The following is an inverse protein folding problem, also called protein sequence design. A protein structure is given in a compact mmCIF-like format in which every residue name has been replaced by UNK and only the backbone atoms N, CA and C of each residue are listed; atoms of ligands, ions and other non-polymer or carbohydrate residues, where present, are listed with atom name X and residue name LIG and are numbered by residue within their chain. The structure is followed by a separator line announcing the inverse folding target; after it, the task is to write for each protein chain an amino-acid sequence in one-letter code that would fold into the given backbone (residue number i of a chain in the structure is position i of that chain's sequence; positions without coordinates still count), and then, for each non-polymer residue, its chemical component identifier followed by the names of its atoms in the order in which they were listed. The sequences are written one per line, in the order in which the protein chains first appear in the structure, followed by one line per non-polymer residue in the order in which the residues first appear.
data_IF_460562105119
#
_entry.id   IF_460562105119
#
_cell.length_a   1.000
_cell.length_b   1.000
_cell.length_c   1.000
_cell.angle_alpha   90.00
_cell.angle_beta   90.00
_cell.angle_gamma   90.00
#
_symmetry.space_group_name_H-M   'P 1'
#
loop_
_entity.id
_entity.type
_entity.pdbx_description
1 polymer ?
#
# COMPACT_ATOMS: atom_id res chain seq x y z
N UNK A 1 33.44 -9.26 -28.64
CA UNK A 1 33.79 -8.86 -27.49
C UNK A 1 32.55 -8.47 -26.29
N UNK A 2 31.56 -9.08 -26.63
CA UNK A 2 30.68 -9.62 -25.93
C UNK A 2 30.39 -9.40 -24.61
N UNK A 3 29.77 -7.89 -24.29
CA UNK A 3 29.15 -7.54 -22.73
C UNK A 3 27.55 -8.30 -22.88
N UNK A 4 27.91 -9.04 -21.84
CA UNK A 4 26.40 -9.69 -21.58
C UNK A 4 26.04 -8.55 -20.12
N UNK A 5 24.70 -8.18 -20.49
CA UNK A 5 24.12 -7.48 -19.57
C UNK A 5 23.15 -8.15 -19.03
N UNK A 6 23.49 -8.19 -17.67
CA UNK A 6 23.00 -9.45 -16.61
C UNK A 6 22.15 -8.02 -16.12
N UNK A 7 20.97 -8.87 -16.46
CA UNK A 7 19.15 -7.79 -15.67
C UNK A 7 18.84 -8.20 -14.34
N UNK A 8 19.71 -7.89 -13.20
CA UNK A 8 19.50 -7.53 -12.42
C UNK A 8 17.94 -6.75 -11.97
N UNK A 9 17.22 -8.24 -11.75
CA UNK A 9 16.23 -7.53 -11.10
C UNK A 9 16.35 -6.86 -9.67
N UNK A 10 16.13 -5.29 -9.22
CA UNK A 10 16.05 -4.92 -8.55
C UNK A 10 14.87 -5.20 -7.33
N UNK A 11 15.07 -6.80 -6.86
CA UNK A 11 14.41 -6.36 -5.47
C UNK A 11 14.86 -5.22 -4.51
N UNK A 12 13.77 -4.03 -4.31
CA UNK A 12 13.76 -3.00 -3.61
C UNK A 12 14.48 -2.88 -2.39
N UNK A 13 15.46 -2.01 -2.00
CA UNK A 13 16.27 -2.37 -0.40
C UNK A 13 15.46 -2.32 0.35
N UNK A 14 15.82 -3.67 1.37
CA UNK A 14 14.60 -3.71 2.40
C UNK A 14 14.32 -2.65 3.22
N UNK A 15 15.68 -1.65 3.19
CA UNK A 15 16.42 -0.48 4.13
C UNK A 15 15.22 0.46 3.73
N UNK A 16 14.55 0.76 2.84
CA UNK A 16 13.99 1.88 2.27
C UNK A 16 12.38 1.65 2.72
N UNK A 17 11.81 2.57 3.18
CA UNK A 17 10.28 2.56 3.40
C UNK A 17 9.80 2.83 1.98
N UNK A 18 8.93 2.19 1.46
CA UNK A 18 8.25 2.54 0.48
C UNK A 18 7.58 3.32 0.25
N UNK A 19 6.55 3.48 1.46
CA UNK A 19 5.70 4.84 1.91
C UNK A 19 6.47 6.19 2.10
N UNK A 20 7.81 6.01 2.55
CA UNK A 20 8.21 7.57 2.90
C UNK A 20 8.19 8.42 1.37
N UNK A 21 8.02 9.58 1.83
CA UNK A 21 7.76 10.72 0.87
C UNK A 21 8.93 11.49 0.77
N UNK A 22 9.86 11.62 -0.52
CA UNK A 22 10.80 12.06 -0.41
C UNK A 22 10.57 12.81 -1.62
N UNK A 23 10.88 14.58 -0.99
CA UNK A 23 10.35 16.10 -1.48
C UNK A 23 11.43 16.26 -2.29
N UNK A 24 12.79 15.67 -1.95
CA UNK A 24 14.22 15.69 -1.84
C UNK A 24 15.00 15.65 -3.65
N UNK A 25 14.55 15.11 -4.69
CA UNK A 25 14.52 14.88 -6.10
C UNK A 25 13.33 15.70 -6.73
N UNK A 26 13.56 16.96 -6.22
CA UNK A 26 12.55 17.96 -7.83
C UNK A 26 12.87 17.97 -9.05
N UNK A 27 12.57 16.89 -9.78
CA UNK A 27 12.39 16.73 -11.05
C UNK A 27 10.65 17.13 -10.95
N UNK A 28 10.56 18.43 -11.34
CA UNK A 28 8.91 18.68 -11.98
C UNK A 28 8.49 17.44 -12.40
N UNK A 29 7.50 16.42 -12.06
CA UNK A 29 6.55 15.96 -13.02
C UNK A 29 6.30 16.07 -14.39
N UNK A 30 6.71 15.52 -15.73
CA UNK A 30 6.15 16.35 -16.61
C UNK A 30 4.72 15.98 -16.90
N UNK A 31 3.85 17.17 -17.11
CA UNK A 31 2.66 17.16 -17.74
C UNK A 31 1.44 16.06 -18.34
N UNK A 32 2.90 15.27 -19.19
CA UNK A 32 2.33 14.42 -20.10
C UNK A 32 3.57 13.43 -20.51
N UNK A 33 3.53 12.11 -20.81
CA UNK A 33 4.49 11.06 -21.33
C UNK A 33 3.65 10.16 -21.39
N UNK A 34 4.20 9.56 -22.20
CA UNK A 34 4.09 8.16 -22.76
C UNK A 34 4.38 6.84 -22.12
N UNK A 35 3.70 6.11 -21.81
CA UNK A 35 3.69 4.76 -20.75
C UNK A 35 4.61 3.75 -21.48
N UNK A 36 5.50 3.64 -21.29
CA UNK A 36 6.58 2.53 -22.15
C UNK A 36 6.18 0.93 -21.62
N UNK A 37 5.91 0.47 -20.13
CA UNK A 37 5.46 -0.68 -19.82
C UNK A 37 4.82 -0.69 -18.62
N UNK A 38 3.71 -1.38 -18.21
CA UNK A 38 3.25 -1.40 -16.67
C UNK A 38 3.77 -3.10 -16.25
N UNK A 39 4.28 -2.81 -14.60
CA UNK A 39 4.85 -3.79 -14.23
C UNK A 39 3.58 -4.13 -13.12
N UNK A 40 2.54 -3.78 -12.84
CA UNK A 40 1.49 -4.14 -12.19
C UNK A 40 0.43 -3.59 -12.19
N UNK A 41 -0.74 -3.08 -11.23
CA UNK A 41 -1.89 -2.43 -11.52
C UNK A 41 -2.15 -1.25 -11.29
N UNK A 42 -0.92 -0.97 -9.97
CA UNK A 42 -0.44 0.85 -9.69
C UNK A 42 0.89 1.21 -10.00
N UNK A 43 1.79 0.58 -10.70
CA UNK A 43 2.79 0.75 -10.77
C UNK A 43 3.27 0.83 -12.25
N UNK A 44 3.95 1.30 -13.21
CA UNK A 44 4.54 1.86 -14.74
C UNK A 44 5.21 2.64 -14.69
N UNK A 45 6.02 2.36 -16.40
CA UNK A 45 7.29 2.84 -16.34
C UNK A 45 7.07 3.75 -17.63
N UNK A 46 7.67 4.95 -17.65
CA UNK A 46 7.46 5.76 -18.43
C UNK A 46 8.27 5.80 -19.72
N UNK A 47 8.24 6.37 -20.69
CA UNK A 47 9.15 6.48 -22.05
C UNK A 47 10.40 6.89 -21.60
N UNK A 48 10.64 8.01 -20.50
CA UNK A 48 11.99 8.47 -20.30
C UNK A 48 12.67 7.84 -19.18
N UNK A 49 12.13 6.57 -18.83
CA UNK A 49 12.43 5.61 -17.59
C UNK A 49 11.68 5.87 -16.51
N UNK A 50 11.22 6.90 -15.74
CA UNK A 50 10.41 7.52 -14.53
C UNK A 50 9.99 6.10 -14.63
N UNK A 51 9.52 5.38 -13.01
CA UNK A 51 8.72 4.29 -12.76
C UNK A 51 7.39 5.62 -11.94
N UNK A 52 6.22 5.42 -12.08
CA UNK A 52 5.07 5.71 -11.72
C UNK A 52 4.58 5.28 -10.76
N UNK A 53 4.16 5.20 -9.22
CA UNK A 53 3.10 4.53 -8.48
C UNK A 53 1.70 5.27 -8.50
N UNK A 54 0.65 4.64 -8.71
CA UNK A 54 -0.28 6.05 -9.02
C UNK A 54 -1.07 6.20 -7.93
N UNK A 55 -1.29 6.99 -7.36
CA UNK A 55 -1.91 7.29 -6.13
C UNK A 55 -3.05 7.38 -5.96
N UNK A 56 -3.93 7.41 -4.99
CA UNK A 56 -5.16 7.08 -3.99
C UNK A 56 -5.85 5.63 -4.80
N UNK A 57 -5.07 5.23 -5.04
CA UNK A 57 -5.47 3.50 -5.40
C UNK A 57 -4.10 2.51 -5.24
N UNK A 58 -4.36 1.14 -4.05
CA UNK A 58 -3.82 0.18 -4.08
C UNK A 58 -4.08 -1.09 -4.53
N UNK A 59 -3.21 -1.72 -5.65
CA UNK A 59 -4.14 -3.09 -6.20
C UNK A 59 -3.24 -3.86 -5.92
N UNK A 60 -3.76 -5.66 -6.15
CA UNK A 60 -2.97 -6.69 -5.49
C UNK A 60 -2.13 -7.03 -6.45
N UNK A 61 -0.90 -7.26 -5.47
CA UNK A 61 0.18 -7.51 -5.77
C UNK A 61 0.46 -8.76 -6.74
N UNK A 62 1.58 -8.86 -7.98
CA UNK A 62 2.27 -10.08 -8.49
C UNK A 62 3.23 -10.42 -7.82
N UNK A 63 3.86 -10.22 -6.93
CA UNK A 63 5.01 -10.99 -6.01
C UNK A 63 5.08 -10.40 -4.99
N UNK A 64 4.88 -11.47 -4.19
CA UNK A 64 4.13 -12.74 -4.20
C UNK A 64 2.92 -12.57 -5.36
N UNK A 65 2.10 -13.50 -5.55
CA UNK A 65 1.06 -13.03 -6.59
C UNK A 65 -0.02 -13.08 -5.56
N UNK A 66 -1.02 -11.70 -5.93
CA UNK A 66 -2.21 -12.13 -5.06
C UNK A 66 -3.40 -12.17 -6.23
N UNK A 67 -4.26 -12.43 -5.37
CA UNK A 67 -5.30 -12.73 -6.10
C UNK A 67 -5.99 -11.18 -6.83
N UNK A 68 -6.45 -11.59 -8.05
CA UNK A 68 -6.72 -10.34 -9.15
C UNK A 68 -5.91 -9.13 -9.93
N UNK A 69 -3.75 -9.39 -9.02
CA UNK A 69 -3.38 -8.84 -10.05
C UNK A 69 -3.07 -9.14 -11.18
N UNK A 70 -2.98 -9.94 -12.08
CA UNK A 70 -2.72 -10.10 -13.18
C UNK A 70 -4.05 -8.78 -13.65
N UNK A 71 -5.20 -9.49 -13.18
CA UNK A 71 -6.59 -8.67 -13.79
C UNK A 71 -5.54 -7.17 -14.15
N UNK A 72 -5.97 -6.83 -12.41
CA UNK A 72 -5.22 -5.01 -12.28
C UNK A 72 -4.34 -4.64 -13.17
N UNK A 73 -3.52 -5.60 -13.44
CA UNK A 73 -2.55 -5.10 -14.22
C UNK A 73 -3.06 -4.93 -16.12
N UNK A 74 -3.70 -6.17 -16.09
CA UNK A 74 -4.11 -6.02 -18.21
C UNK A 74 -5.22 -4.97 -18.12
N UNK A 75 -6.22 -4.45 -16.91
CA UNK A 75 -7.11 -3.33 -17.27
C UNK A 75 -6.14 -2.09 -17.62
N UNK A 76 -4.59 -2.38 -16.27
CA UNK A 76 -3.90 -0.92 -16.69
C UNK A 76 -3.51 -0.75 -18.26
N UNK A 77 -2.65 -2.35 -18.62
CA UNK A 77 -2.40 -1.49 -19.85
C UNK A 77 -2.89 -1.94 -20.84
N UNK A 78 -4.43 -2.26 -20.65
CA UNK A 78 -5.36 -1.96 -21.64
C UNK A 78 -5.41 -0.62 -21.47
N UNK A 79 -5.44 0.61 -20.63
CA UNK A 79 -5.89 1.54 -20.88
C UNK A 79 -4.90 2.51 -21.00
N UNK A 80 -3.14 2.56 -20.61
CA UNK A 80 -2.62 3.66 -20.33
C UNK A 80 -1.24 2.73 -21.58
N UNK A 81 -0.95 1.61 -21.88
CA UNK A 81 0.31 0.88 -22.65
C UNK A 81 0.18 1.33 -23.72
N UNK A 82 1.57 2.42 -24.17
CA UNK A 82 2.16 3.00 -25.58
C UNK A 82 1.03 4.28 -25.87
N UNK A 83 0.55 5.06 -24.77
CA UNK A 83 -0.66 6.03 -24.77
C UNK A 83 0.31 7.14 -24.07
N UNK A 84 0.14 8.68 -25.04
CA UNK A 84 0.46 9.49 -23.98
C UNK A 84 -0.54 10.12 -23.39
N UNK A 85 0.02 9.84 -21.47
CA UNK A 85 -0.92 10.08 -20.47
C UNK A 85 -0.79 11.39 -19.78
N UNK A 86 -1.68 12.03 -19.33
CA UNK A 86 -1.55 13.09 -18.39
C UNK A 86 -1.35 12.46 -17.09
N UNK A 87 -0.40 13.32 -16.22
CA UNK A 87 0.50 12.98 -14.80
C UNK A 87 -0.71 14.18 -13.82
N UNK A 88 -1.05 13.70 -13.19
CA UNK A 88 -1.67 14.43 -12.07
C UNK A 88 -0.58 14.58 -10.66
N UNK A 89 0.55 15.72 -10.16
CA UNK A 89 1.08 15.52 -8.85
C UNK A 89 2.16 16.31 -8.84
N UNK A 90 2.68 16.86 -7.80
CA UNK A 90 3.66 17.55 -7.73
C UNK A 90 5.09 17.33 -7.88
N UNK A 91 5.40 16.31 -8.41
CA UNK A 91 6.41 15.24 -8.34
C UNK A 91 7.39 14.83 -7.20
N UNK A 92 6.62 14.77 -6.15
CA UNK A 92 6.91 13.56 -4.74
C UNK A 92 6.95 12.15 -5.40
N UNK A 93 8.70 11.60 -4.76
CA UNK A 93 8.56 10.36 -4.60
C UNK A 93 8.57 9.68 -3.72
N UNK A 94 8.33 8.60 -3.74
CA UNK A 94 8.56 7.61 -2.49
C UNK A 94 10.31 6.99 -1.98
N UNK A 95 10.15 6.11 -1.36
CA UNK A 95 11.06 5.90 -0.58
C UNK A 95 12.20 5.49 -1.57
N UNK A 96 11.64 4.81 -2.92
CA UNK A 96 11.90 3.61 -3.89
C UNK A 96 12.23 4.68 -4.94
N UNK A 97 11.96 6.06 -5.01
CA UNK A 97 12.01 7.29 -5.94
C UNK A 97 11.43 6.64 -6.96
N UNK A 98 10.22 6.46 -7.08
CA UNK A 98 9.16 6.04 -7.58
C UNK A 98 7.99 7.48 -7.61
N UNK A 99 7.80 8.31 -9.05
CA UNK A 99 7.03 9.32 -9.28
C UNK A 99 5.37 8.90 -8.55
N UNK A 100 5.15 9.86 -7.58
CA UNK A 100 3.57 9.36 -7.20
C UNK A 100 2.98 10.41 -8.09
N UNK A 101 2.12 9.86 -8.68
CA UNK A 101 1.20 10.22 -9.86
C UNK A 101 -0.38 9.80 -9.90
N UNK A 102 -1.48 11.08 -9.81
CA UNK A 102 -2.47 10.38 -10.40
C UNK A 102 -2.20 9.79 -12.28
N UNK A 103 -3.13 9.67 -12.90
CA UNK A 103 -2.83 9.39 -14.46
C UNK A 103 -3.81 8.96 -15.14
N UNK A 104 -3.93 10.18 -15.84
CA UNK A 104 -5.26 10.06 -17.15
C UNK A 104 -4.97 9.62 -18.49
N UNK A 105 -5.86 8.68 -18.55
CA UNK A 105 -5.52 8.62 -20.40
C UNK A 105 -7.12 8.84 -21.00
N UNK A 106 -6.89 9.35 -22.45
CA UNK A 106 -8.55 9.49 -22.71
C UNK A 106 -9.50 10.11 -22.06
N UNK A 107 -9.37 11.04 -21.27
CA UNK A 107 -10.24 11.45 -20.12
C UNK A 107 -10.66 10.75 -19.09
N UNK A 108 -10.15 9.59 -18.47
CA UNK A 108 -10.55 8.30 -17.57
C UNK A 108 -9.26 8.59 -16.95
N UNK A 109 -9.24 8.42 -15.55
CA UNK A 109 -8.85 8.64 -14.82
C UNK A 109 -8.47 6.94 -13.97
N UNK A 110 -6.92 6.61 -14.14
CA UNK A 110 -6.97 4.86 -13.88
C UNK A 110 -7.20 4.75 -12.54
N UNK A 111 -6.72 5.56 -11.78
CA UNK A 111 -7.30 5.09 -10.06
C UNK A 111 -8.63 4.65 -10.15
N UNK A 112 -9.59 5.82 -10.41
CA UNK A 112 -11.09 5.21 -10.49
C UNK A 112 -11.69 4.19 -11.37
N UNK A 113 -10.95 3.83 -12.82
CA UNK A 113 -11.18 3.10 -13.28
C UNK A 113 -10.93 1.48 -12.27
N UNK A 114 -9.63 1.38 -12.16
CA UNK A 114 -9.29 0.02 -11.08
C UNK A 114 -10.46 -0.20 -9.77
N UNK A 115 -10.72 1.04 -9.55
CA UNK A 115 -11.79 0.99 -8.19
C UNK A 115 -13.04 0.50 -8.82
N UNK A 116 -13.68 1.04 -10.05
CA UNK A 116 -14.88 0.91 -10.64
C UNK A 116 -14.79 -0.92 -10.91
N UNK A 117 -13.73 -1.33 -10.86
CA UNK A 117 -13.55 -2.73 -11.66
C UNK A 117 -13.61 -3.65 -10.47
N UNK A 118 -13.33 -2.88 -9.27
CA UNK A 118 -12.93 -3.53 -8.10
C UNK A 118 -11.73 -4.52 -8.23
N UNK A 119 -10.46 -3.80 -8.84
CA UNK A 119 -9.42 -4.27 -9.13
C UNK A 119 -8.27 -3.27 -8.19
N UNK A 120 -8.86 -2.83 -7.00
CA UNK A 120 -8.00 -2.56 -5.97
C UNK A 120 -8.69 -1.64 -5.10
N UNK A 121 -8.10 -1.00 -4.19
CA UNK A 121 -8.76 -0.28 -3.29
C UNK A 121 -8.19 1.42 -2.52
N UNK A 122 -9.33 2.51 -2.25
CA UNK A 122 -8.94 3.84 -2.13
C UNK A 122 -7.76 3.34 -0.90
N UNK A 123 -6.53 3.73 -1.22
CA UNK A 123 -5.24 4.27 -0.32
C UNK A 123 -4.54 5.14 -0.22
N UNK A 124 -4.46 5.72 1.06
CA UNK A 124 -4.37 7.21 1.34
C UNK A 124 -3.30 7.28 2.47
N UNK A 125 -2.00 7.83 1.81
CA UNK A 125 -1.40 8.08 2.78
C UNK A 125 -0.78 9.84 3.07
N UNK A 126 -1.11 10.21 4.35
CA UNK A 126 -1.30 11.88 4.64
C UNK A 126 0.23 12.54 4.69
N UNK A 127 0.31 13.54 4.64
CA UNK A 127 -0.78 14.83 4.16
C UNK A 127 -1.09 14.72 2.82
N UNK A 128 -1.32 13.67 1.72
CA UNK A 128 -2.14 13.85 0.87
C UNK A 128 -3.34 14.03 0.94
N UNK A 129 -3.58 15.00 0.20
CA UNK A 129 -5.10 15.58 -0.11
C UNK A 129 -5.55 15.39 -1.87
N UNK A 130 -6.70 14.90 -1.91
CA UNK A 130 -7.56 14.81 -2.97
C UNK A 130 -8.78 15.08 -2.49
N UNK A 131 -10.03 15.61 -4.12
CA UNK A 131 -11.67 14.72 -3.55
C UNK A 131 -11.26 13.27 -3.59
N UNK A 132 -11.76 13.08 -2.33
CA UNK A 132 -11.82 11.40 -2.44
C UNK A 132 -13.15 10.72 -2.80
N UNK A 133 -14.51 11.91 -2.79
CA UNK A 133 -15.67 11.98 -2.98
C UNK A 133 -15.58 10.34 -4.37
N UNK A 134 -15.46 11.05 -5.30
CA UNK A 134 -15.79 10.03 -6.70
C UNK A 134 -14.60 9.00 -6.44
N UNK A 135 -13.59 8.88 -5.75
CA UNK A 135 -12.67 7.35 -5.69
C UNK A 135 -13.38 6.46 -4.88
N UNK A 136 -14.19 7.14 -3.39
CA UNK A 136 -14.68 6.33 -2.90
C UNK A 136 -16.25 5.91 -3.44
N UNK A 137 -16.92 6.63 -4.21
CA UNK A 137 -17.97 6.32 -4.67
C UNK A 137 -17.28 5.04 -6.20
N UNK A 138 -16.66 5.06 -6.52
CA UNK A 138 -16.40 3.93 -7.29
C UNK A 138 -15.84 2.74 -6.29
N UNK A 139 -15.06 2.69 -5.72
CA UNK A 139 -15.01 1.38 -4.75
C UNK A 139 -16.37 0.81 -3.94
N UNK A 140 -17.18 1.50 -3.45
CA UNK A 140 -18.33 1.18 -2.88
C UNK A 140 -19.63 0.50 -3.71
N UNK A 141 -19.38 1.27 -5.52
CA UNK A 141 -20.17 0.57 -6.42
C UNK A 141 -19.71 -0.82 -6.46
N UNK A 142 -18.09 -1.33 -6.71
CA UNK A 142 -17.49 -2.43 -7.20
C UNK A 142 -17.45 -3.32 -5.67
N UNK A 143 -17.68 -2.52 -4.56
CA UNK A 143 -17.96 -4.00 -3.07
C UNK A 143 -18.97 -3.98 -2.83
N UNK A 144 -20.40 -3.14 -3.33
CA UNK A 144 -22.20 -3.15 -3.53
C UNK A 144 -22.07 -4.52 -4.64
N UNK A 145 -21.19 -4.67 -5.44
CA UNK A 145 -21.44 -5.77 -6.38
C UNK A 145 -20.79 -6.88 -6.32
N UNK A 146 -19.61 -7.05 -5.19
CA UNK A 146 -18.61 -8.01 -4.68
C UNK A 146 -18.23 -8.29 -6.10
N UNK A 147 -16.98 -7.66 -6.54
CA UNK A 147 -16.55 -7.41 -8.00
C UNK A 147 -15.35 -7.46 -7.30
N UNK A 148 -14.50 -8.33 -8.21
CA UNK A 148 -12.63 -8.54 -8.11
C UNK A 148 -12.42 -8.26 -6.63
N UNK A 149 -11.40 -8.26 -5.94
CA UNK A 149 -11.12 -8.18 -4.42
C UNK A 149 -12.31 -8.08 -3.85
N UNK A 150 -13.31 -7.37 -3.81
CA UNK A 150 -14.52 -7.76 -2.58
C UNK A 150 -15.01 -8.81 -2.69
N UNK A 151 -14.89 -9.83 -3.80
CA UNK A 151 -15.59 -11.19 -3.35
C UNK A 151 -14.57 -12.24 -2.72
N UNK A 152 -13.19 -11.56 -2.39
CA UNK A 152 -12.94 -12.55 -1.64
C UNK A 152 -12.53 -12.25 -0.16
N UNK A 153 -11.99 -13.41 0.55
CA UNK A 153 -12.44 -13.08 2.43
C UNK A 153 -11.61 -12.21 3.08
N UNK A 154 -10.44 -12.12 2.04
CA UNK A 154 -9.44 -10.89 2.62
C UNK A 154 -10.10 -9.40 2.74
N UNK A 155 -10.98 -8.84 1.68
CA UNK A 155 -11.81 -7.50 1.56
C UNK A 155 -12.38 -7.88 2.19
N UNK A 156 -13.33 -8.79 3.36
CA UNK A 156 -14.64 -8.51 3.80
C UNK A 156 -14.75 -7.79 4.61
N UNK A 157 -13.69 -7.51 5.81
CA UNK A 157 -13.53 -7.18 6.87
C UNK A 157 -13.70 -5.01 6.52
N UNK A 158 -13.34 -4.45 7.86
CA UNK A 158 -12.69 -2.56 7.23
C UNK A 158 -11.93 -2.31 7.16
N UNK A 159 -10.54 -3.32 7.43
CA UNK A 159 -9.29 -3.04 7.52
C UNK A 159 -8.32 -4.12 6.57
N UNK A 160 -7.46 -3.68 5.57
CA UNK A 160 -6.15 -4.42 4.91
C UNK A 160 -4.92 -4.37 5.31
N UNK A 161 -4.35 -5.32 5.78
CA UNK A 161 -2.87 -5.27 5.79
C UNK A 161 -2.38 -5.25 4.57
N UNK A 162 -1.86 -3.84 4.13
CA UNK A 162 -1.67 -3.50 2.73
C UNK A 162 0.15 -3.74 2.93
N UNK A 163 1.17 -3.88 3.73
CA UNK A 163 2.13 -3.78 4.08
C UNK A 163 2.73 -4.74 5.24
N UNK A 164 4.12 -5.48 5.57
CA UNK A 164 4.19 -6.13 6.14
C UNK A 164 5.91 -6.53 6.48
N UNK A 165 6.20 -5.30 7.27
CA UNK A 165 7.95 -5.58 7.30
C UNK A 165 8.29 -6.08 8.52
N UNK A 166 8.00 -7.34 8.25
CA UNK A 166 8.65 -8.30 9.71
C UNK A 166 10.17 -8.40 10.40
N UNK A 167 10.96 -7.87 8.92
CA UNK A 167 12.76 -7.52 9.37
C UNK A 167 13.01 -6.37 9.56
N UNK A 168 13.26 -5.78 10.78
CA UNK A 168 14.22 -3.88 10.57
C UNK A 168 15.65 -4.27 10.03
N UNK A 169 15.82 -3.16 9.63
CA UNK A 169 17.26 -2.35 8.60
C UNK A 169 18.64 -3.19 10.36
N UNK A 170 19.33 -3.77 10.01
CA UNK A 170 20.49 -4.05 11.22
C UNK A 170 19.81 -4.81 11.90
N UNK A 171 20.13 -4.89 13.21
CA UNK A 171 20.14 -5.64 14.41
C UNK A 171 18.78 -5.10 14.80
N UNK A 172 17.38 -6.01 14.42
CA UNK A 172 15.87 -5.93 14.98
C UNK A 172 15.90 -5.43 16.55
N UNK A 173 16.97 -5.45 17.09
CA UNK A 173 16.54 -4.65 18.85
C UNK A 173 17.14 -3.67 18.93
N UNK A 174 18.08 -3.54 17.86
CA UNK A 174 18.66 -1.91 18.30
C UNK A 174 17.60 -1.24 17.20
N UNK A 175 16.63 -1.70 16.64
CA UNK A 175 15.89 -0.78 16.15
C UNK A 175 13.86 -1.65 15.64
N UNK A 176 13.25 -1.66 16.64
CA UNK A 176 12.35 -2.76 17.05
C UNK A 176 11.16 -1.71 16.23
N UNK A 177 11.71 -0.20 15.82
CA UNK A 177 10.73 0.60 15.45
C UNK A 177 10.72 0.26 13.67
N UNK A 178 12.02 -0.09 13.44
CA UNK A 178 12.18 -0.76 11.52
C UNK A 178 10.95 -1.70 11.15
N UNK A 179 10.78 -2.82 12.39
CA UNK A 179 9.45 -3.58 12.14
C UNK A 179 8.25 -2.54 12.23
N UNK A 180 7.50 -2.86 11.01
CA UNK A 180 6.16 -2.13 10.99
C UNK A 180 5.01 -2.84 10.00
N UNK A 181 3.80 -2.30 10.10
CA UNK A 181 2.66 -2.70 9.22
C UNK A 181 1.59 -1.56 8.99
N UNK A 182 1.71 -1.81 7.74
CA UNK A 182 0.74 -0.77 7.14
C UNK A 182 -0.95 -1.23 6.84
N UNK A 183 -1.87 -0.51 7.68
CA UNK A 183 -3.03 -0.95 7.54
C UNK A 183 -4.20 -0.21 6.96
N UNK A 184 -4.54 -0.12 6.17
CA UNK A 184 -5.98 0.50 5.87
C UNK A 184 -7.35 0.49 5.96
N UNK A 185 -8.02 1.29 6.07
CA UNK A 185 -9.11 1.59 5.90
C UNK A 185 -10.01 1.42 5.22
N UNK A 186 -10.46 -0.11 4.32
CA UNK A 186 -10.95 0.26 2.77
C UNK A 186 -12.62 -0.16 3.10
N UNK A 187 -13.04 0.44 4.41
CA UNK A 187 -14.54 0.51 4.28
C UNK A 187 -14.63 2.54 3.78
N UNK A 188 -16.35 2.39 3.52
CA UNK A 188 -16.78 3.90 2.92
C UNK A 188 -16.79 4.78 3.79
N UNK A 189 -16.63 4.22 5.29
CA UNK A 189 -16.88 5.36 6.67
C UNK A 189 -15.68 5.29 7.71
N UNK A 190 -15.38 6.72 8.19
CA UNK A 190 -14.50 6.35 9.40
C UNK A 190 -14.69 5.05 10.40
N UNK A 191 -13.67 4.49 10.47
CA UNK A 191 -13.22 3.64 11.61
C UNK A 191 -12.92 4.17 13.11
N UNK A 192 -13.68 3.60 13.76
CA UNK A 192 -12.76 3.37 15.15
C UNK A 192 -12.15 2.49 15.56
N UNK A 193 -10.66 2.43 15.71
CA UNK A 193 -9.94 1.24 16.04
C UNK A 193 -10.18 0.56 17.58
N UNK A 194 -10.81 1.56 18.56
CA UNK A 194 -11.26 1.01 19.94
C UNK A 194 -11.80 -0.32 20.13
N UNK A 195 -10.92 -1.24 20.67
CA UNK A 195 -10.93 -2.30 20.80
C UNK A 195 -10.43 -3.44 19.55
N UNK A 196 -10.12 -2.95 18.61
CA UNK A 196 -9.42 -3.74 17.59
C UNK A 196 -8.10 -4.60 18.38
N UNK A 197 -7.21 -5.41 17.47
CA UNK A 197 -6.49 -5.76 18.27
C UNK A 197 -5.55 -6.68 17.13
N UNK A 198 -3.91 -6.77 17.34
CA UNK A 198 -3.31 -7.11 16.61
C UNK A 198 -2.19 -8.42 17.21
N UNK A 199 -2.52 -9.37 16.43
CA UNK A 199 -1.75 -10.42 17.35
C UNK A 199 -0.69 -11.25 16.24
N UNK A 200 0.27 -11.71 16.59
CA UNK A 200 1.20 -12.73 16.05
C UNK A 200 0.82 -14.39 15.69
N UNK A 201 1.83 -14.96 14.96
CA UNK A 201 1.66 -16.45 14.96
C UNK A 201 1.47 -17.16 16.36
N UNK A 202 2.02 -16.73 17.00
CA UNK A 202 2.41 -17.18 18.51
C UNK A 202 0.76 -16.90 19.46
N UNK A 203 0.05 -16.06 18.94
CA UNK A 203 -1.15 -15.42 19.68
C UNK A 203 -0.96 -14.03 20.92
N UNK A 204 0.02 -13.84 20.61
CA UNK A 204 0.62 -13.06 21.60
C UNK A 204 0.09 -11.97 20.86
N UNK A 205 -0.81 -10.50 21.89
CA UNK A 205 -1.79 -9.39 20.66
C UNK A 205 -1.62 -8.11 21.86
N UNK A 206 -1.70 -7.13 20.69
CA UNK A 206 -1.69 -6.00 21.32
C UNK A 206 -2.82 -4.73 20.83
N UNK A 207 -3.42 -4.40 21.82
CA UNK A 207 -4.82 -3.07 21.42
C UNK A 207 -4.53 -2.12 20.89
N UNK A 208 -5.38 -1.94 19.87
CA UNK A 208 -4.98 -0.25 19.55
C UNK A 208 -5.46 0.56 19.95
N UNK A 209 -5.34 1.57 20.01
CA UNK A 209 -5.74 2.72 20.70
C UNK A 209 -7.10 3.49 20.33
N UNK A 210 -7.76 4.41 20.67
CA UNK A 210 -8.86 4.90 20.23
C UNK A 210 -8.05 6.06 18.65
N UNK A 211 -8.31 5.56 17.75
CA UNK A 211 -8.31 6.42 16.33
C UNK A 211 -8.84 6.74 15.78
N UNK A 212 -9.37 7.81 15.57
CA UNK A 212 -10.62 7.66 14.57
C UNK A 212 -9.81 7.73 12.63
N UNK A 213 -10.19 6.59 12.45
CA UNK A 213 -9.19 6.50 10.47
C UNK A 213 -10.18 6.68 9.73
N UNK A 214 -10.11 7.88 8.67
CA UNK A 214 -10.91 8.23 7.75
C UNK A 214 -10.94 7.24 6.89
N UNK A 215 -12.11 6.95 5.46
CA UNK A 215 -11.85 6.11 4.82
C UNK A 215 -11.41 6.28 4.18
N UNK A 216 -10.29 5.12 3.23
CA UNK A 216 -9.16 5.26 2.45
C UNK A 216 -7.90 5.06 3.12
N UNK A 217 -7.69 5.67 4.35
CA UNK A 217 -6.57 6.22 5.09
C UNK A 217 -6.49 4.98 5.72
N UNK A 218 -4.29 5.37 5.71
CA UNK A 218 -3.51 4.11 6.33
C UNK A 218 -3.19 4.46 7.91
N UNK A 219 -2.94 3.55 8.27
CA UNK A 219 -2.34 3.45 9.71
C UNK A 219 -0.73 2.71 9.83
N UNK A 220 -0.09 3.40 10.39
CA UNK A 220 1.81 2.62 10.52
C UNK A 220 1.65 2.17 12.22
N UNK A 221 1.82 0.78 11.66
CA UNK A 221 1.57 0.19 13.21
C UNK A 221 3.19 -0.21 13.26
N UNK A 222 3.68 0.12 14.37
CA UNK A 222 5.14 0.05 14.79
C UNK A 222 5.38 -0.97 15.80
N UNK A 223 6.15 -1.97 15.93
CA UNK A 223 6.34 -3.05 17.13
C UNK A 223 6.77 -2.30 18.14
N UNK A 224 7.79 -1.16 18.29
CA UNK A 224 8.66 -0.30 19.65
C UNK A 224 7.49 0.60 20.08
N UNK A 225 8.55 1.02 21.04
CA UNK A 225 7.96 2.21 21.62
C UNK A 225 7.65 3.52 20.83
N UNK A 226 7.11 4.20 21.16
CA UNK A 226 6.69 5.49 20.81
C UNK A 226 5.36 6.05 21.46
N UNK A 227 5.42 7.53 21.17
CA UNK A 227 4.02 7.87 21.00
C UNK A 227 2.82 7.90 19.91
N UNK A 228 1.56 7.78 20.78
CA UNK A 228 0.92 7.53 19.21
C UNK A 228 0.68 8.80 18.82
N UNK A 229 0.95 8.67 17.60
CA UNK A 229 -0.07 9.63 16.40
C UNK A 229 -1.23 9.99 15.87
N UNK A 230 -2.17 10.49 16.32
CA UNK A 230 -3.52 9.85 15.73
C UNK A 230 -4.68 11.13 15.36
N UNK A 231 -3.38 12.36 14.68
CA UNK A 231 -4.20 12.64 14.29
C UNK A 231 -4.46 12.72 12.82
N UNK A 232 -5.52 12.53 11.93
CA UNK A 232 -5.92 12.22 10.78
C UNK A 232 -5.84 13.18 9.67
N UNK A 233 -5.35 14.46 10.01
CA UNK A 233 -4.44 15.08 8.93
C UNK A 233 -3.29 14.63 8.86
N UNK A 234 -2.31 13.93 9.46
CA UNK A 234 -1.02 13.28 9.37
C UNK A 234 -1.27 11.85 9.21
N UNK A 235 0.13 11.15 9.21
CA UNK A 235 -0.07 9.60 8.92
C UNK A 235 -0.57 9.55 11.01
N UNK A 236 -1.36 8.53 10.85
CA UNK A 236 -1.73 7.60 11.49
C UNK A 236 -0.43 6.88 11.89
N UNK A 237 -0.08 6.57 13.31
CA UNK A 237 1.26 5.86 13.64
C UNK A 237 1.07 5.48 15.02
N UNK A 238 0.92 4.19 14.99
CA UNK A 238 0.36 3.57 16.64
C UNK A 238 1.71 2.59 16.67
N UNK A 239 2.08 2.73 17.99
CA UNK A 239 3.54 1.77 18.70
C UNK A 239 2.86 0.88 19.75
N UNK A 240 2.80 -0.21 19.22
CA UNK A 240 2.70 -1.40 20.27
C UNK A 240 3.31 -2.06 21.67
N UNK A 241 4.58 -0.94 21.67
CA UNK A 241 5.10 -0.70 23.04
C UNK A 241 5.79 -2.04 23.14
N UNK A 242 6.66 -2.62 22.56
CA UNK A 242 7.54 -4.12 22.98
C UNK A 242 8.77 -3.60 22.89
N UNK A 243 9.66 -3.81 23.58
CA UNK A 243 11.27 -3.93 24.17
C UNK A 243 12.07 -4.53 23.24
N UNK A 244 11.30 -6.19 22.27
CA UNK A 244 11.95 -6.92 21.55
C UNK A 244 11.28 -6.49 20.37
N UNK A 245 11.95 -7.32 19.32
CA UNK A 245 11.77 -7.49 18.10
C UNK A 245 10.02 -8.46 18.27
N UNK A 246 8.98 -8.09 17.59
CA UNK A 246 7.68 -9.02 17.83
C UNK A 246 7.66 -10.10 16.64
N UNK A 247 7.91 -9.47 15.27
CA UNK A 247 7.77 -10.55 14.44
C UNK A 247 9.07 -11.28 13.63
N UNK A 248 9.18 -12.67 13.37
CA UNK A 248 10.27 -13.38 13.13
C UNK A 248 10.69 -12.92 11.53
N UNK A 249 11.77 -12.58 11.36
CA UNK A 249 12.67 -12.82 10.34
C UNK A 249 12.17 -13.71 9.27
N UNK A 250 11.57 -15.06 9.73
CA UNK A 250 11.65 -16.41 9.10
C UNK A 250 10.27 -16.27 8.23
N UNK A 251 9.69 -16.91 9.35
CA UNK A 251 8.10 -16.73 9.11
C UNK A 251 7.25 -16.43 10.48
N UNK A 252 6.94 -15.87 9.58
CA UNK A 252 5.43 -15.09 11.07
C UNK A 252 4.11 -14.39 10.52
N UNK A 253 3.17 -14.35 11.03
CA UNK A 253 1.73 -13.87 10.57
C UNK A 253 0.88 -13.12 11.73
N UNK A 254 0.91 -11.48 10.86
CA UNK A 254 0.23 -10.61 11.36
C UNK A 254 -1.24 -11.08 11.31
N UNK A 255 -2.17 -11.02 12.46
CA UNK A 255 -3.77 -11.18 12.24
C UNK A 255 -4.46 -9.89 13.30
N UNK A 256 -5.40 -9.19 12.45
CA UNK A 256 -5.83 -8.03 13.00
C UNK A 256 -7.24 -8.75 13.44
N UNK A 257 -7.84 -8.49 14.41
CA UNK A 257 -9.33 -8.90 15.01
C UNK A 257 -10.04 -7.73 15.72
N UNK A 258 -11.15 -8.03 14.88
CA UNK A 258 -12.18 -6.60 15.19
C UNK A 258 -12.23 -6.67 16.84
N UNK A 259 -13.37 -5.68 17.64
CA UNK A 259 -13.53 -5.39 19.45
C UNK A 259 -14.73 -6.71 19.63
N UNK A 260 -15.08 -7.92 18.57
CA UNK A 260 -15.62 -8.56 18.78
C UNK A 260 -15.03 -10.61 18.92
N UNK A 261 -13.76 -10.03 18.56
CA UNK A 261 -12.75 -10.72 18.68
C UNK A 261 -12.71 -11.85 17.09
N UNK A 262 -13.19 -11.19 16.08
CA UNK A 262 -13.47 -11.78 14.81
C UNK A 262 -12.15 -11.70 14.12
N UNK A 263 -11.81 -12.56 13.01
CA UNK A 263 -10.24 -12.16 12.13
C UNK A 263 -10.82 -10.78 11.21
N UNK A 264 -10.60 -9.82 11.21
CA UNK A 264 -10.68 -8.70 9.80
C UNK A 264 -10.06 -9.18 8.88
N UNK A 265 -8.58 -9.49 8.87
CA UNK A 265 -7.40 -9.49 7.94
C UNK A 265 -6.28 -10.10 8.35
N UNK A 266 -5.83 -10.69 7.68
CA UNK A 266 -3.99 -11.36 8.02
C UNK A 266 -3.10 -11.42 6.73
N UNK A 267 -2.14 -10.86 7.42
CA UNK A 267 -0.82 -11.70 6.23
C UNK A 267 0.26 -12.12 6.85
N UNK A 268 1.19 -13.13 5.73
CA UNK A 268 1.84 -13.69 6.09
C UNK A 268 3.57 -13.06 5.68
N UNK A 269 4.40 -13.12 6.72
CA UNK A 269 5.76 -13.06 6.49
C UNK A 269 5.98 -14.57 5.82
N UNK A 270 7.52 -14.29 5.03
CA UNK A 270 8.10 -15.75 4.56
C UNK A 270 9.71 -15.05 4.19
N UNK A 271 10.88 -15.24 4.56
CA UNK A 271 12.16 -15.12 4.54
C UNK A 271 12.41 -14.88 3.20
N UNK A 272 12.04 -15.68 2.33
CA UNK A 272 12.36 -16.32 1.28
C UNK A 272 11.28 -16.05 0.35
N UNK A 273 10.25 -15.10 0.32
CA UNK A 273 9.77 -14.15 -0.83
C UNK A 273 9.90 -12.78 -0.34
N UNK A 274 10.43 -12.18 -1.28
CA UNK A 274 10.87 -10.87 -0.94
C UNK A 274 9.64 -9.69 -0.60
N UNK A 275 9.28 -8.91 0.50
CA UNK A 275 7.95 -8.58 0.33
C UNK A 275 7.91 -7.39 -0.02
N UNK A 276 6.43 -7.80 -0.63
CA UNK A 276 6.10 -6.74 -1.97
C UNK A 276 6.77 -5.57 -1.82
#
# INVERSE_FOLDING_TARGET
MNVMWVGWAMAGDPTVDPDEIRISDQRAAPEHAVVASVYDGDTLTLANGDKVRLKWVNTPELKPPEEYGQEARELTAGLVLQKDVRLLGTGARDGYGRLLAGVEADGKNLSIALLEAGLGHVFIIPPDSVDLAPYLAAQEKARAARRGIWSTVRYQGALHITSFHANADGDDRENVNGEYLRVCNVSSMPLDLSGYRIADISGASWEFPTALVPAGQTVKVHSGRGTHLVDAAAQIEIFLGSRDPIWNNGDDRATIYDRYGRVVDSREHHADRPNP
#
